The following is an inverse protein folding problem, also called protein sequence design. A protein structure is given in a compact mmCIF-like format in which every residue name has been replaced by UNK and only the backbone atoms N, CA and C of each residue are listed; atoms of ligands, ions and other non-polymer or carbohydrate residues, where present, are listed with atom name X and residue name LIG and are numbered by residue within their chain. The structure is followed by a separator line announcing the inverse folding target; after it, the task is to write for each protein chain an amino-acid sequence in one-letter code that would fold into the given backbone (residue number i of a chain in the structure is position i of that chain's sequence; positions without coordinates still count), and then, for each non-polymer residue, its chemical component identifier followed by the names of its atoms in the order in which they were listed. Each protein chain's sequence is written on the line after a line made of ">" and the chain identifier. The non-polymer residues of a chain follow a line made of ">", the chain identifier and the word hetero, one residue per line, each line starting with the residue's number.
data_IF_066827691160
#
_entry.id   IF_066827691160
#
_cell.length_a   1.000
_cell.length_b   1.000
_cell.length_c   1.000
_cell.angle_alpha   90.00
_cell.angle_beta   90.00
_cell.angle_gamma   90.00
#
_symmetry.space_group_name_H-M   'P 1'
#
loop_
_entity.id
_entity.type
_entity.pdbx_description
1 polymer ?
#
# COMPACT_ATOMS: atom_id res chain seq x y z
N UNK A 1 11.22 -16.75 1.54
CA UNK A 1 10.24 -17.35 2.85
C UNK A 1 9.08 -17.80 1.59
N UNK A 2 8.16 -18.58 1.72
CA UNK A 2 7.07 -19.31 1.16
C UNK A 2 5.90 -18.59 1.57
N UNK A 3 5.03 -18.73 0.75
CA UNK A 3 3.59 -17.85 0.96
C UNK A 3 2.69 -18.00 2.23
N UNK A 4 2.87 -19.10 2.00
CA UNK A 4 1.61 -19.95 3.64
C UNK A 4 2.65 -19.56 4.51
N UNK A 5 3.86 -19.48 4.47
CA UNK A 5 4.95 -18.94 5.75
C UNK A 5 4.13 -17.34 6.26
N UNK A 6 4.52 -17.02 5.39
CA UNK A 6 4.16 -15.24 5.68
C UNK A 6 2.96 -15.46 6.08
N UNK A 7 1.74 -15.96 5.23
CA UNK A 7 0.27 -15.94 5.97
C UNK A 7 0.69 -16.27 7.52
N UNK A 8 1.22 -17.25 7.77
CA UNK A 8 0.69 -17.93 8.97
C UNK A 8 1.64 -16.47 10.34
N UNK A 9 2.56 -16.15 9.48
CA UNK A 9 3.48 -14.51 10.58
C UNK A 9 2.36 -13.96 10.58
N UNK A 10 1.80 -13.00 9.09
CA UNK A 10 0.86 -12.41 9.32
C UNK A 10 -0.45 -12.35 9.83
N UNK A 11 -0.93 -13.79 10.20
CA UNK A 11 -2.25 -14.13 11.30
C UNK A 11 -1.89 -13.58 12.50
N UNK A 12 -0.69 -14.02 12.57
CA UNK A 12 -0.43 -14.08 14.38
C UNK A 12 -0.06 -12.76 14.82
N UNK A 13 -0.25 -11.54 14.21
CA UNK A 13 0.75 -10.02 13.85
C UNK A 13 -0.67 -9.21 13.84
N UNK A 14 -1.87 -9.92 13.36
CA UNK A 14 -3.53 -8.66 12.69
C UNK A 14 -4.78 -9.03 13.45
N UNK A 15 -5.45 -8.69 14.12
CA UNK A 15 -6.53 -9.07 14.38
C UNK A 15 -7.76 -9.98 12.95
N UNK A 16 -8.35 -11.18 13.10
CA UNK A 16 -9.33 -11.86 12.24
C UNK A 16 -9.90 -10.56 11.19
N UNK A 17 -10.30 -9.12 11.55
CA UNK A 17 -11.09 -8.26 10.38
C UNK A 17 -9.63 -8.56 9.82
N UNK A 18 -8.62 -7.66 10.25
CA UNK A 18 -7.37 -6.95 9.49
C UNK A 18 -6.91 -8.08 8.59
N UNK A 19 -6.65 -9.37 9.10
CA UNK A 19 -6.42 -10.31 8.07
C UNK A 19 -6.92 -10.67 7.29
N UNK A 20 -8.38 -10.82 7.28
CA UNK A 20 -9.27 -11.00 6.26
C UNK A 20 -9.23 -10.26 4.77
N UNK A 21 -8.92 -8.83 5.55
CA UNK A 21 -8.74 -7.90 4.60
C UNK A 21 -7.10 -7.63 3.74
N UNK A 22 -5.97 -8.35 4.05
CA UNK A 22 -5.21 -8.69 3.61
C UNK A 22 -5.63 -9.92 2.87
N UNK A 23 -6.06 -10.70 3.11
CA UNK A 23 -6.66 -11.90 2.16
C UNK A 23 -7.51 -11.48 0.85
N UNK A 24 -8.35 -10.43 1.31
CA UNK A 24 -8.87 -9.84 -0.09
C UNK A 24 -7.69 -8.65 -0.55
N UNK A 25 -6.70 -8.15 -0.18
CA UNK A 25 -5.86 -7.66 -0.67
C UNK A 25 -5.04 -8.37 -1.80
N UNK A 26 -4.55 -9.48 -0.98
CA UNK A 26 -3.53 -10.72 -1.67
C UNK A 26 -4.36 -11.26 -3.02
N UNK A 27 -5.61 -11.50 -2.90
CA UNK A 27 -6.31 -11.87 -4.14
C UNK A 27 -6.93 -10.66 -5.35
N UNK A 28 -6.55 -9.42 -4.78
CA UNK A 28 -7.13 -8.67 -5.52
C UNK A 28 -5.60 -8.13 -6.29
N UNK A 29 -4.42 -8.25 -5.60
CA UNK A 29 -3.18 -8.12 -5.79
C UNK A 29 -2.71 -8.76 -7.09
N UNK A 30 -3.24 -10.36 -7.07
CA UNK A 30 -2.95 -11.78 -8.06
C UNK A 30 -3.76 -11.48 -9.55
N UNK A 31 -5.13 -10.56 -9.01
CA UNK A 31 -5.73 -10.19 -10.29
C UNK A 31 -4.50 -9.27 -11.11
N UNK A 32 -4.44 -8.03 -10.64
CA UNK A 32 -3.97 -7.35 -10.98
C UNK A 32 -2.53 -7.43 -11.68
N UNK A 33 -1.89 -8.40 -10.93
CA UNK A 33 -0.71 -8.97 -11.50
C UNK A 33 -0.48 -9.71 -12.67
N UNK A 34 -1.76 -10.47 -12.78
CA UNK A 34 -2.20 -11.26 -14.08
C UNK A 34 -2.83 -10.55 -14.84
N UNK A 35 -3.10 -9.34 -15.07
CA UNK A 35 -3.68 -8.68 -16.07
C UNK A 35 -2.66 -7.70 -16.52
N UNK A 36 -1.17 -7.54 -15.65
CA UNK A 36 -0.57 -6.61 -16.45
C UNK A 36 0.51 -7.27 -16.53
N UNK A 37 0.93 -8.62 -16.15
CA UNK A 37 2.12 -9.28 -17.13
C UNK A 37 2.84 -9.32 -15.72
N UNK A 38 2.81 -8.74 -14.07
CA UNK A 38 3.41 -8.91 -13.17
C UNK A 38 3.67 -10.74 -12.29
N UNK A 39 4.71 -11.24 -11.67
CA UNK A 39 4.88 -11.98 -10.96
C UNK A 39 3.66 -12.20 -10.00
N UNK A 40 3.25 -12.94 -10.09
CA UNK A 40 1.69 -13.41 -9.41
C UNK A 40 2.00 -13.79 -8.06
N UNK A 41 3.45 -14.51 -7.38
CA UNK A 41 3.59 -14.62 -6.13
C UNK A 41 4.02 -13.84 -5.36
N UNK A 42 4.97 -12.93 -6.18
CA UNK A 42 5.59 -11.77 -5.56
C UNK A 42 4.00 -11.12 -5.39
N UNK A 43 3.41 -10.40 -6.05
CA UNK A 43 2.04 -9.50 -5.66
C UNK A 43 1.01 -10.00 -4.46
N UNK A 44 1.30 -11.73 -4.39
CA UNK A 44 0.48 -12.01 -3.21
C UNK A 44 1.03 -11.99 -2.04
N UNK A 45 2.29 -12.45 -1.92
CA UNK A 45 3.22 -12.02 -0.76
C UNK A 45 3.37 -10.74 -0.43
N UNK A 46 3.42 -9.25 -1.21
CA UNK A 46 3.43 -8.21 -0.75
C UNK A 46 1.47 -8.06 -0.59
N UNK A 47 0.63 -8.48 -1.35
CA UNK A 47 -0.63 -8.32 -0.93
C UNK A 47 -0.77 -8.41 0.77
N UNK A 48 -0.31 -9.90 1.19
CA UNK A 48 -0.66 -10.61 2.38
C UNK A 48 -0.37 -9.64 3.67
N UNK A 49 1.21 -9.41 3.28
CA UNK A 49 1.79 -8.51 4.23
C UNK A 49 1.95 -7.31 4.33
N UNK A 50 0.59 -6.60 3.16
CA UNK A 50 1.40 -4.71 3.40
C UNK A 50 0.75 -3.98 4.73
N UNK A 51 -0.06 -4.47 5.52
CA UNK A 51 -0.84 -3.82 6.28
C UNK A 51 0.17 -4.47 7.85
N UNK A 52 1.05 -5.29 7.73
CA UNK A 52 1.54 -6.36 9.24
C UNK A 52 1.34 -5.23 10.50
N UNK A 53 2.18 -4.41 10.14
CA UNK A 53 2.63 -2.96 10.93
C UNK A 53 1.29 -2.13 11.66
N UNK A 54 -0.02 -2.87 10.95
CA UNK A 54 -1.22 -1.39 11.15
C UNK A 54 -2.13 -1.65 12.58
N UNK A 55 -1.90 -2.71 12.99
CA UNK A 55 -2.68 -2.50 14.62
C UNK A 55 -1.26 -2.61 15.50
N UNK A 56 0.01 -1.93 14.92
CA UNK A 56 0.87 -1.74 16.75
C UNK A 56 0.24 -0.24 17.05
N UNK A 57 0.51 -0.01 18.38
CA UNK A 57 -0.29 1.08 18.81
C UNK A 57 0.99 2.23 18.39
N UNK A 58 0.27 3.45 18.40
CA UNK A 58 0.71 4.70 17.97
C UNK A 58 2.65 4.58 18.78
N UNK A 59 2.15 4.55 20.27
CA UNK A 59 3.52 4.99 20.78
C UNK A 59 4.86 4.22 20.36
N UNK A 60 4.39 2.74 20.16
CA UNK A 60 5.17 1.72 20.07
C UNK A 60 5.47 1.70 18.48
N UNK A 61 4.95 2.04 17.55
CA UNK A 61 5.13 2.54 16.06
C UNK A 61 6.23 3.98 16.36
N UNK A 62 6.10 5.22 16.84
CA UNK A 62 6.93 5.76 17.40
C UNK A 62 8.75 5.43 17.85
N UNK A 63 8.59 4.23 18.83
CA UNK A 63 9.48 3.70 19.34
C UNK A 63 10.39 2.74 18.76
N UNK A 64 9.51 2.10 17.47
CA UNK A 64 10.20 1.05 16.88
C UNK A 64 11.03 1.86 15.72
N UNK A 65 10.09 2.93 14.78
CA UNK A 65 10.80 3.86 13.96
C UNK A 65 12.17 4.69 14.73
N UNK A 66 12.39 4.78 15.74
CA UNK A 66 13.44 5.68 16.63
C UNK A 66 14.84 4.71 16.85
N UNK A 67 14.36 3.39 17.01
CA UNK A 67 15.64 2.02 17.33
C UNK A 67 15.80 1.52 16.06
N UNK A 68 14.90 1.42 14.83
CA UNK A 68 15.49 1.04 13.73
C UNK A 68 15.76 2.20 12.98
N UNK A 69 15.78 3.55 13.31
CA UNK A 69 16.43 4.25 12.68
C UNK A 69 15.64 5.25 11.26
N UNK A 70 14.49 4.37 11.00
CA UNK A 70 13.74 4.63 9.97
C UNK A 70 13.41 6.32 10.16
N UNK A 71 13.65 6.97 9.05
CA UNK A 71 13.29 8.81 8.72
C UNK A 71 11.87 8.97 8.33
N UNK A 72 10.92 9.47 9.67
CA UNK A 72 10.01 9.99 9.38
C UNK A 72 10.08 11.79 8.99
N UNK A 73 8.70 12.00 8.94
CA UNK A 73 8.44 13.34 8.96
C UNK A 73 8.05 13.84 9.68
N UNK A 74 7.71 15.50 9.47
CA UNK A 74 6.85 15.53 10.76
C UNK A 74 5.52 15.22 10.43
N UNK A 75 4.32 15.34 9.51
CA UNK A 75 3.19 14.73 9.23
C UNK A 75 3.01 13.03 9.88
N UNK A 76 4.08 12.32 9.80
CA UNK A 76 3.83 11.15 10.48
C UNK A 76 4.62 11.37 11.48
N UNK A 77 4.90 11.84 12.24
CA UNK A 77 4.96 12.25 13.72
C UNK A 77 3.71 12.44 14.31
N UNK A 78 3.06 13.89 13.63
CA UNK A 78 1.54 13.92 13.97
C UNK A 78 0.56 13.05 13.90
N UNK A 79 1.19 12.42 12.94
CA UNK A 79 -0.15 11.27 12.27
C UNK A 79 0.11 9.53 12.82
N UNK A 80 0.57 9.29 13.29
CA UNK A 80 2.02 7.58 13.68
C UNK A 80 0.91 6.63 12.91
N UNK A 81 -0.42 7.02 12.93
CA UNK A 81 -1.09 6.08 11.96
C UNK A 81 -0.08 5.36 10.83
N UNK A 82 0.51 6.57 9.85
CA UNK A 82 0.83 6.27 8.59
C UNK A 82 2.56 5.74 8.50
N UNK A 83 2.84 5.44 9.71
CA UNK A 83 4.23 4.94 9.94
C UNK A 83 4.15 3.47 10.07
N UNK A 84 2.98 2.49 9.86
CA UNK A 84 2.50 1.34 9.59
C UNK A 84 3.18 1.15 7.96
N UNK A 85 3.07 1.95 7.43
CA UNK A 85 3.58 1.43 5.63
C UNK A 85 5.20 1.20 6.13
N UNK A 86 6.12 2.39 6.52
CA UNK A 86 7.71 2.75 6.95
C UNK A 86 7.84 1.03 7.55
N UNK A 87 7.37 0.63 8.66
CA UNK A 87 7.83 -0.34 9.78
C UNK A 87 6.95 -1.86 8.67
N UNK A 88 5.85 -1.69 8.30
CA UNK A 88 5.58 -2.86 7.40
C UNK A 88 6.48 -3.27 6.41
N UNK A 89 7.35 -2.06 5.62
CA UNK A 89 8.72 -2.50 4.80
C UNK A 89 9.63 -2.94 5.81
N UNK A 90 9.69 -2.68 6.54
CA UNK A 90 11.30 -2.63 7.49
C UNK A 90 10.83 -4.42 8.45
N UNK A 91 9.53 -4.72 8.52
CA UNK A 91 9.72 -5.92 9.15
C UNK A 91 9.46 -7.04 7.75
N UNK A 92 8.53 -6.16 6.51
CA UNK A 92 8.85 -7.43 5.68
C UNK A 92 10.16 -7.93 4.35
N UNK A 93 11.23 -6.52 5.19
CA UNK A 93 12.54 -7.24 4.42
C UNK A 93 13.44 -7.75 5.64
N UNK A 94 13.43 -7.51 6.89
CA UNK A 94 14.32 -8.57 7.94
C UNK A 94 13.62 -9.77 8.34
N UNK A 95 12.29 -9.88 8.80
CA UNK A 95 11.49 -10.81 9.19
C UNK A 95 11.29 -11.91 8.15
N UNK A 96 10.71 -10.89 6.75
CA UNK A 96 10.46 -12.17 5.92
C UNK A 96 10.56 -12.46 4.86
N UNK A 97 11.95 -11.46 4.42
CA UNK A 97 13.11 -12.11 3.46
C UNK A 97 12.52 -11.29 2.21
N UNK A 98 12.20 -10.15 2.23
CA UNK A 98 11.57 -9.32 0.82
C UNK A 98 12.56 -8.63 0.36
N UNK A 99 12.39 -8.52 -1.13
CA UNK A 99 13.49 -7.92 -1.84
C UNK A 99 13.24 -6.33 -1.35
N UNK A 100 14.17 -5.23 -1.39
CA UNK A 100 14.09 -3.96 -1.48
C UNK A 100 12.47 -3.16 -2.11
N UNK A 101 12.49 -4.00 -3.56
CA UNK A 101 11.09 -3.85 -4.65
C UNK A 101 9.81 -3.99 -3.85
N UNK A 102 10.34 -5.10 -2.63
CA UNK A 102 9.11 -5.63 -2.87
C UNK A 102 8.98 -4.66 -0.77
N UNK A 103 9.75 -4.31 -0.31
CA UNK A 103 9.20 -3.45 0.59
C UNK A 103 8.70 -2.33 0.13
N UNK A 104 9.60 -1.30 -0.77
CA UNK A 104 8.81 -0.68 -1.47
C UNK A 104 7.45 -0.40 -1.72
N UNK A 105 7.08 -1.13 -2.35
CA UNK A 105 5.58 -1.57 -2.21
C UNK A 105 4.55 -1.45 -1.54
N UNK A 106 5.21 -1.95 -0.46
CA UNK A 106 4.36 -1.92 0.80
C UNK A 106 4.72 -0.64 1.77
N UNK A 107 5.65 0.14 1.63
CA UNK A 107 5.78 1.52 2.30
C UNK A 107 4.73 2.17 1.06
N UNK A 108 4.45 2.25 -0.42
CA UNK A 108 3.99 2.74 -1.21
C UNK A 108 2.71 3.12 -0.99
N UNK A 109 2.00 2.18 -0.26
CA UNK A 109 0.69 1.37 -0.68
C UNK A 109 -0.15 2.76 -0.01
N UNK A 110 -0.07 3.65 1.10
CA UNK A 110 -0.63 4.43 2.14
C UNK A 110 -0.62 6.13 0.87
N UNK A 111 0.42 6.29 0.85
CA UNK A 111 1.13 7.86 0.69
C UNK A 111 0.63 7.85 -1.07
N UNK A 112 1.18 6.80 -1.93
CA UNK A 112 2.11 6.55 -3.42
C UNK A 112 3.70 7.39 -2.80
N UNK A 113 4.63 7.08 -3.88
CA UNK A 113 5.39 7.92 -4.22
C UNK A 113 5.90 8.18 -5.45
N UNK A 114 6.83 9.13 -5.99
CA UNK A 114 6.65 8.86 -7.08
C UNK A 114 7.60 8.24 -7.68
N UNK A 115 7.93 8.17 -9.61
CA UNK A 115 8.40 6.64 -9.61
C UNK A 115 8.04 5.13 -9.58
N UNK A 116 6.29 5.17 -9.08
CA UNK A 116 6.06 4.13 -8.13
C UNK A 116 5.95 3.02 -9.52
N UNK A 117 7.07 2.16 -9.15
CA UNK A 117 6.72 0.50 -10.18
C UNK A 117 5.67 -0.07 -10.28
N UNK A 118 5.77 -1.10 -11.24
CA UNK A 118 4.83 -2.15 -11.30
C UNK A 118 4.06 -2.61 -10.41
N UNK A 119 5.11 -3.08 -9.18
CA UNK A 119 4.53 -3.79 -8.28
C UNK A 119 3.52 -3.10 -7.14
N UNK A 120 4.22 -1.54 -6.78
CA UNK A 120 3.64 -0.29 -6.28
C UNK A 120 2.37 -0.05 -6.40
N UNK A 121 2.32 -0.07 -8.14
CA UNK A 121 1.02 0.21 -8.58
C UNK A 121 0.03 -0.77 -8.36
N UNK A 122 0.11 -1.88 -8.67
CA UNK A 122 -0.50 -3.27 -8.08
C UNK A 122 -1.12 -2.94 -6.63
N UNK A 123 0.45 -3.23 -6.05
CA UNK A 123 -0.41 -3.07 -4.28
C UNK A 123 -1.35 -2.14 -3.90
N UNK A 124 -0.77 -0.85 -4.65
CA UNK A 124 -1.45 1.09 -4.27
C UNK A 124 -2.96 0.47 -4.45
N UNK A 125 -3.28 -0.17 -5.51
CA UNK A 125 -4.83 -0.59 -6.11
C UNK A 125 -5.45 -1.18 -5.50
N UNK A 126 -4.88 -2.24 -4.94
CA UNK A 126 -5.38 -3.70 -4.98
C UNK A 126 -5.68 -3.19 -3.23
N UNK A 127 -5.04 -2.70 -2.31
CA UNK A 127 -5.36 -2.15 -0.81
C UNK A 127 -6.59 -1.23 -0.96
N UNK A 128 -7.23 -0.74 -1.90
CA UNK A 128 -8.32 0.14 -2.31
C UNK A 128 -9.37 -0.35 -2.63
N UNK A 129 -9.54 -1.90 -3.52
CA UNK A 129 -10.42 -2.33 -4.60
C UNK A 129 -10.77 -3.57 -4.06
N UNK A 130 -9.86 -3.92 -2.98
CA UNK A 130 -10.12 -4.98 -2.26
C UNK A 130 -11.74 -5.96 -2.20
N UNK A 131 -12.03 -6.55 -2.08
CA UNK A 131 -13.51 -7.05 -2.37
C UNK A 131 -14.65 -6.29 -0.88
N UNK A 132 -13.65 -6.95 0.27
CA UNK A 132 -14.46 -6.22 1.26
C UNK A 132 -14.43 -4.83 1.53
N UNK A 133 -13.80 -3.67 0.61
CA UNK A 133 -13.98 -2.45 0.64
C UNK A 133 -14.97 -1.92 -0.29
N UNK A 134 -15.99 -2.24 -0.66
CA UNK A 134 -17.07 -2.29 -1.64
C UNK A 134 -16.94 -0.85 -2.09
N UNK A 135 -15.70 -0.65 -3.13
CA UNK A 135 -15.24 0.61 -3.45
C UNK A 135 -16.60 1.10 -4.80
N UNK A 136 -16.55 2.20 -4.28
CA UNK A 136 -18.37 2.90 -4.94
C UNK A 136 -18.24 2.75 -6.61
N UNK A 137 -16.96 3.19 -7.29
CA UNK A 137 -17.10 3.58 -8.28
C UNK A 137 -15.81 2.40 -8.80
N UNK A 138 -15.98 1.07 -8.51
CA UNK A 138 -14.73 0.17 -9.38
C UNK A 138 -15.11 -0.34 -10.55
N UNK A 139 -16.50 -0.04 -11.06
CA UNK A 139 -16.61 -0.04 -12.44
C UNK A 139 -16.34 1.20 -13.49
N UNK A 140 -16.10 1.82 -12.91
CA UNK A 140 -14.99 2.97 -13.34
C UNK A 140 -13.82 2.99 -13.37
N UNK A 141 -13.49 2.75 -12.17
CA UNK A 141 -11.88 2.12 -12.07
C UNK A 141 -11.41 1.22 -12.95
N UNK A 142 -12.10 0.16 -12.97
CA UNK A 142 -11.92 -1.27 -13.95
C UNK A 142 -12.01 -0.79 -15.50
N UNK A 143 -13.00 0.21 -16.32
CA UNK A 143 -12.24 1.18 -17.88
C UNK A 143 -10.54 1.83 -17.45
N UNK A 144 -10.63 2.41 -16.15
CA UNK A 144 -9.39 3.43 -16.45
C UNK A 144 -7.92 2.14 -16.61
N UNK A 145 -8.29 1.02 -15.66
CA UNK A 145 -7.02 -0.26 -15.69
C UNK A 145 -7.27 -1.10 -17.30
N UNK A 146 -8.52 -0.53 -17.96
CA UNK A 146 -8.60 -1.30 -19.37
C UNK A 146 -7.49 -0.04 -20.48
N UNK A 147 -7.56 0.86 -19.76
CA UNK A 147 -6.81 2.01 -20.67
C UNK A 147 -5.47 2.04 -20.36
N UNK A 148 -5.34 2.48 -18.72
CA UNK A 148 -3.88 2.20 -18.07
C UNK A 148 -4.14 2.31 -16.94
N UNK A 149 -2.87 1.48 -16.05
CA UNK A 149 -2.79 1.49 -14.84
C UNK A 149 -2.40 3.33 -13.81
N UNK A 150 -1.92 3.79 -14.57
CA UNK A 150 -1.45 5.05 -14.40
C UNK A 150 -2.42 5.91 -14.32
N UNK A 151 -3.74 5.87 -14.79
CA UNK A 151 -4.96 6.31 -14.89
C UNK A 151 -5.91 5.87 -13.70
N UNK A 152 -5.91 4.83 -13.53
CA UNK A 152 -6.57 4.28 -12.30
C UNK A 152 -5.26 4.71 -11.04
N UNK A 153 -4.38 4.75 -10.81
CA UNK A 153 -3.28 4.98 -9.47
C UNK A 153 -3.89 6.85 -9.43
N UNK A 154 -4.04 7.43 -10.48
CA UNK A 154 -3.84 9.20 -10.48
C UNK A 154 -5.59 8.92 -10.30
N UNK A 155 -6.73 8.34 -10.61
CA UNK A 155 -8.12 8.37 -9.69
C UNK A 155 -7.98 8.12 -8.70
N UNK A 156 -7.21 7.04 -8.36
CA UNK A 156 -7.16 6.72 -6.77
C UNK A 156 -6.79 7.79 -5.77
N UNK A 157 -5.41 8.43 -6.56
CA UNK A 157 -4.66 9.75 -5.42
C UNK A 157 -5.68 10.75 -5.48
N UNK A 158 -6.72 11.21 -6.63
CA UNK A 158 -7.24 12.37 -6.34
C UNK A 158 -8.37 12.54 -5.68
N UNK A 159 -8.97 10.85 -5.43
CA UNK A 159 -9.97 10.78 -5.00
C UNK A 159 -9.32 10.93 -3.23
N UNK A 160 -8.60 10.08 -3.06
CA UNK A 160 -7.68 10.53 -1.29
C UNK A 160 -7.48 12.37 -1.02
N UNK A 161 -6.57 12.89 -2.29
CA UNK A 161 -6.43 14.08 -1.32
C UNK A 161 -7.95 14.68 -1.65
N UNK A 162 -9.10 14.53 -2.32
CA UNK A 162 -10.14 14.95 -2.13
C UNK A 162 -10.98 14.93 -0.75
N UNK A 163 -11.05 13.56 -0.65
CA UNK A 163 -11.46 12.91 0.97
C UNK A 163 -10.35 13.72 2.11
N UNK A 164 -9.44 14.24 2.28
CA UNK A 164 -8.47 14.74 3.03
C UNK A 164 -9.04 16.42 3.03
N UNK A 165 -9.49 16.69 2.00
CA UNK A 165 -10.04 18.34 1.95
C UNK A 165 -10.95 18.43 2.60
N UNK A 166 -12.14 17.34 2.30
CA UNK A 166 -13.13 17.56 2.62
C UNK A 166 -13.77 17.23 4.58
N UNK A 167 -12.25 16.65 4.45
CA UNK A 167 -12.30 16.46 6.29
C UNK A 167 -11.77 17.55 6.80
N UNK A 168 -10.96 18.60 6.27
CA UNK A 168 -9.89 19.37 6.48
C UNK A 168 -8.73 18.68 6.87
N UNK A 169 -8.14 17.60 6.79
CA UNK A 169 -7.30 16.99 7.50
C UNK A 169 -5.89 17.23 6.27
N UNK A 170 -4.90 16.94 7.24
CA UNK A 170 -3.45 17.17 6.45
C UNK A 170 -3.29 16.24 5.27
N UNK A 171 -2.48 16.86 4.33
CA UNK A 171 -2.32 15.62 3.16
C UNK A 171 -1.08 15.24 2.88
N UNK A 172 -0.43 14.66 3.21
CA UNK A 172 0.84 13.90 3.25
C UNK A 172 2.01 14.51 1.68
N UNK A 173 2.64 15.25 1.82
CA UNK A 173 3.59 15.56 0.77
C UNK A 173 3.67 14.37 -0.41
N UNK A 174 4.07 12.95 -0.18
CA UNK A 174 3.73 12.22 -0.95
C UNK A 174 3.24 11.67 -1.76
N UNK A 175 1.67 11.99 -1.69
CA UNK A 175 0.47 11.86 -2.07
C UNK A 175 0.15 12.86 -3.57
N UNK A 176 0.94 14.07 -3.14
CA UNK A 176 0.86 15.25 -4.04
C UNK A 176 2.11 15.40 -5.01
N UNK A 177 3.29 14.93 -4.46
CA UNK A 177 4.34 14.47 -5.23
C UNK A 177 4.28 12.98 -5.84
N UNK A 178 3.93 11.89 -6.40
CA UNK A 178 3.10 10.99 -7.11
C UNK A 178 2.05 11.52 -7.85
N UNK A 179 1.23 12.33 -7.26
CA UNK A 179 0.30 12.36 -8.07
C UNK A 179 1.26 13.09 -9.78
N UNK A 180 1.86 14.49 -9.21
CA UNK A 180 2.51 15.23 -10.00
C UNK A 180 3.21 14.56 -11.04
N UNK A 181 4.01 13.35 -10.20
CA UNK A 181 4.74 12.48 -11.22
C UNK A 181 4.00 11.82 -11.78
N UNK A 182 2.82 11.09 -11.86
CA UNK A 182 2.36 10.71 -12.77
C UNK A 182 1.95 11.68 -14.05
N UNK A 183 0.77 12.82 -13.64
CA UNK A 183 0.95 13.89 -14.98
C UNK A 183 1.81 14.05 -15.52
N UNK A 184 2.98 14.33 -15.43
CA UNK A 184 4.15 14.45 -15.90
C UNK A 184 4.80 13.60 -17.28
N UNK A 185 4.73 12.10 -16.10
CA UNK A 185 5.36 11.02 -16.42
C UNK A 185 4.25 9.91 -17.03
N UNK A 186 3.18 9.72 -16.40
CA UNK A 186 2.61 8.20 -16.86
C UNK A 186 1.68 8.30 -18.28
N UNK A 187 1.23 7.38 -18.45
CA UNK A 187 0.29 7.22 -19.66
C UNK A 187 -0.99 7.17 -19.46
N UNK A 188 -1.09 8.77 -19.07
CA UNK A 188 -2.93 8.97 -18.84
C UNK A 188 -3.37 9.32 -20.22
#
# INVERSE_FOLDING_TARGET
>A
MELKEIEQIVQTKLSEKRFYHSQCVMERAKELAKKFGYDIEIAKKVGIAHDIAKEVPNEEKLKYVKENNIKIDEIECENPTLLHAKIGENIAIKELGFTEEMGQAIRAHTTGIPNMTLLDKILFIADRTSSERGFSDINYLNKLLDESIDKAVLYIIDKKIMLQIEKKATIHPNSIIARNWILKNGEI
#
